data_IF_268723518593
#
_entry.id   IF_268723518593
#
_cell.length_a   1.000
_cell.length_b   1.000
_cell.length_c   1.000
_cell.angle_alpha   90.00
_cell.angle_beta   90.00
_cell.angle_gamma   90.00
#
_symmetry.space_group_name_H-M   'P 1'
#
loop_
_entity.id
_entity.type
_entity.pdbx_description
1 polymer ?
2 polymer ?
3 non-polymer ?
4 water ?
#
# COMPACT_ATOMS: atom_id res chain seq x y z
N UNK A 10 27.19 -11.88 13.99
CA UNK A 10 25.94 -12.63 13.65
C UNK A 10 26.04 -14.08 14.15
N UNK A 11 24.95 -14.55 14.78
CA UNK A 11 24.80 -15.93 15.28
C UNK A 11 23.82 -16.74 14.37
N UNK A 12 23.55 -18.04 14.67
CA UNK A 12 22.69 -18.77 13.74
C UNK A 12 21.21 -18.33 13.70
N UNK A 13 20.60 -17.95 14.84
CA UNK A 13 19.21 -17.47 14.76
C UNK A 13 19.10 -16.15 13.98
N UNK A 14 20.04 -15.22 14.21
CA UNK A 14 20.16 -13.97 13.45
C UNK A 14 20.31 -14.24 11.96
N UNK A 15 21.10 -15.25 11.63
CA UNK A 15 21.29 -15.68 10.23
C UNK A 15 19.97 -16.08 9.54
N UNK A 16 19.17 -16.89 10.20
CA UNK A 16 17.85 -17.28 9.67
C UNK A 16 16.96 -16.04 9.45
N UNK A 17 17.07 -15.07 10.36
CA UNK A 17 16.33 -13.80 10.22
C UNK A 17 16.84 -12.95 9.06
N UNK A 18 18.16 -12.93 8.83
CA UNK A 18 18.72 -12.26 7.65
C UNK A 18 18.31 -12.92 6.37
N UNK A 19 18.29 -14.24 6.37
CA UNK A 19 17.83 -14.99 5.20
C UNK A 19 16.36 -14.67 4.84
N UNK A 20 15.53 -14.61 5.86
CA UNK A 20 14.12 -14.26 5.68
C UNK A 20 14.00 -12.82 5.11
N UNK A 21 14.76 -11.89 5.66
CA UNK A 21 14.81 -10.52 5.14
C UNK A 21 15.17 -10.46 3.67
N UNK A 22 16.19 -11.22 3.29
CA UNK A 22 16.61 -11.24 1.91
C UNK A 22 15.59 -11.91 0.99
N UNK A 23 14.99 -12.99 1.46
CA UNK A 23 14.00 -13.68 0.68
C UNK A 23 12.82 -12.73 0.37
N UNK A 24 12.40 -11.98 1.39
CA UNK A 24 11.29 -11.04 1.22
C UNK A 24 11.68 -9.88 0.29
N UNK A 25 12.88 -9.31 0.44
CA UNK A 25 13.36 -8.24 -0.44
C UNK A 25 13.30 -8.64 -1.89
N UNK A 26 13.79 -9.85 -2.19
CA UNK A 26 13.80 -10.37 -3.55
C UNK A 26 12.37 -10.57 -4.09
N UNK A 27 11.45 -11.08 -3.28
CA UNK A 27 10.04 -11.22 -3.72
C UNK A 27 9.40 -9.87 -3.93
N UNK A 28 9.76 -8.92 -3.08
CA UNK A 28 9.21 -7.56 -3.18
C UNK A 28 9.59 -6.93 -4.54
N UNK A 29 10.87 -7.05 -4.88
CA UNK A 29 11.39 -6.53 -6.17
C UNK A 29 10.76 -7.20 -7.37
N UNK A 30 10.53 -8.50 -7.27
CA UNK A 30 9.77 -9.18 -8.29
C UNK A 30 8.32 -8.73 -8.40
N UNK A 31 7.65 -8.45 -7.27
CA UNK A 31 6.18 -8.23 -7.29
C UNK A 31 5.76 -6.82 -7.59
N UNK A 32 6.61 -5.86 -7.27
CA UNK A 32 6.23 -4.48 -7.27
C UNK A 32 7.13 -3.76 -8.28
N UNK A 33 6.57 -3.42 -9.45
CA UNK A 33 7.38 -2.85 -10.53
C UNK A 33 8.07 -1.53 -10.16
N UNK A 34 7.40 -0.64 -9.44
CA UNK A 34 7.99 0.66 -9.08
C UNK A 34 8.39 0.72 -7.61
N UNK A 35 9.68 0.65 -7.32
CA UNK A 35 10.18 0.60 -5.95
C UNK A 35 10.30 1.98 -5.37
N UNK A 36 10.52 2.07 -4.06
CA UNK A 36 10.76 3.37 -3.44
C UNK A 36 12.05 4.00 -3.95
N UNK A 37 13.07 3.17 -4.16
CA UNK A 37 14.33 3.59 -4.78
C UNK A 37 14.07 4.36 -6.08
N UNK A 38 13.39 3.72 -7.02
CA UNK A 38 13.07 4.36 -8.30
C UNK A 38 12.20 5.60 -8.13
N UNK A 39 11.18 5.52 -7.28
CA UNK A 39 10.30 6.64 -6.99
C UNK A 39 11.06 7.84 -6.49
N UNK A 40 11.99 7.61 -5.57
CA UNK A 40 12.81 8.68 -5.01
C UNK A 40 13.71 9.31 -6.06
N UNK A 41 14.32 8.48 -6.90
CA UNK A 41 15.16 8.94 -8.00
C UNK A 41 14.35 9.90 -8.87
N UNK A 42 13.13 9.47 -9.26
CA UNK A 42 12.21 10.29 -10.04
C UNK A 42 11.88 11.60 -9.33
N UNK A 43 11.58 11.56 -8.04
CA UNK A 43 11.12 12.76 -7.34
C UNK A 43 12.22 13.77 -7.06
N UNK A 44 13.43 13.32 -6.79
CA UNK A 44 14.52 14.24 -6.49
C UNK A 44 15.10 14.84 -7.77
N UNK A 45 14.93 14.14 -8.90
CA UNK A 45 15.53 14.53 -10.16
C UNK A 45 16.80 13.79 -10.47
N UNK A 46 17.22 12.90 -9.56
CA UNK A 46 18.47 12.16 -9.73
C UNK A 46 18.29 10.97 -10.67
N UNK A 47 17.66 11.19 -11.81
CA UNK A 47 17.44 10.11 -12.80
C UNK A 47 17.72 10.65 -14.21
N UNK A 48 18.15 9.76 -15.10
CA UNK A 48 18.37 10.10 -16.51
C UNK A 48 17.09 9.94 -17.37
N UNK A 49 15.96 9.54 -16.77
CA UNK A 49 14.67 9.54 -17.47
C UNK A 49 14.14 10.97 -17.58
N UNK A 50 13.20 11.16 -18.50
CA UNK A 50 12.45 12.41 -18.57
C UNK A 50 11.77 12.58 -17.23
N UNK A 51 11.75 13.80 -16.71
CA UNK A 51 10.97 14.10 -15.50
C UNK A 51 9.46 13.89 -15.82
N UNK A 52 8.63 13.65 -14.78
CA UNK A 52 7.22 13.32 -15.05
C UNK A 52 6.35 14.53 -15.47
N UNK A 53 5.29 14.25 -16.23
CA UNK A 53 4.29 15.26 -16.58
C UNK A 53 3.49 15.69 -15.36
N UNK A 54 3.45 16.99 -15.08
CA UNK A 54 2.80 17.53 -13.89
C UNK A 54 1.32 17.82 -14.14
N UNK A 55 0.44 17.26 -13.30
CA UNK A 55 -0.97 17.49 -13.37
C UNK A 55 -1.31 18.32 -12.17
N UNK A 56 -1.70 19.59 -12.44
CA UNK A 56 -1.99 20.58 -11.42
C UNK A 56 -3.34 21.24 -11.61
N UNK A 57 -4.00 20.95 -12.72
CA UNK A 57 -5.31 21.52 -13.01
C UNK A 57 -6.04 20.68 -14.05
N UNK A 58 -7.29 21.01 -14.28
CA UNK A 58 -8.12 20.29 -15.23
C UNK A 58 -7.48 20.27 -16.61
N UNK A 59 -6.92 21.40 -17.02
CA UNK A 59 -6.26 21.49 -18.33
C UNK A 59 -5.03 20.64 -18.45
N UNK A 60 -4.13 20.75 -17.47
CA UNK A 60 -2.93 19.93 -17.47
C UNK A 60 -3.30 18.45 -17.46
N UNK A 61 -4.29 18.09 -16.65
CA UNK A 61 -4.81 16.73 -16.61
C UNK A 61 -5.13 16.23 -18.02
N UNK A 62 -6.01 16.95 -18.70
CA UNK A 62 -6.47 16.59 -20.05
C UNK A 62 -5.33 16.51 -21.06
N UNK A 63 -4.39 17.44 -21.00
CA UNK A 63 -3.21 17.36 -21.88
C UNK A 63 -2.31 16.18 -21.55
N UNK A 64 -2.23 15.86 -20.26
CA UNK A 64 -1.51 14.68 -19.77
C UNK A 64 -2.21 13.39 -20.12
N UNK A 65 -3.55 13.38 -20.13
CA UNK A 65 -4.32 12.21 -20.60
C UNK A 65 -3.91 11.82 -22.02
N UNK A 66 -3.58 12.82 -22.83
CA UNK A 66 -2.93 12.61 -24.13
C UNK A 66 -1.41 12.28 -23.93
N UNK A 67 -1.09 11.16 -23.27
CA UNK A 67 0.31 10.68 -23.09
C UNK A 67 0.40 9.16 -23.20
N UNK A 79 -14.52 7.31 -21.88
CA UNK A 79 -14.93 7.66 -20.52
C UNK A 79 -15.73 8.98 -20.46
N UNK A 80 -15.05 10.13 -20.40
CA UNK A 80 -15.70 11.46 -20.41
C UNK A 80 -16.76 11.69 -19.30
N UNK A 81 -16.49 11.16 -18.11
CA UNK A 81 -17.22 11.54 -16.91
C UNK A 81 -16.50 12.80 -16.40
N UNK A 82 -17.04 13.44 -15.37
CA UNK A 82 -16.39 14.62 -14.81
C UNK A 82 -15.02 14.30 -14.17
N UNK A 83 -14.15 15.30 -14.10
CA UNK A 83 -12.76 15.13 -13.66
C UNK A 83 -12.61 14.42 -12.29
N UNK A 84 -13.40 14.81 -11.29
CA UNK A 84 -13.24 14.25 -9.95
C UNK A 84 -13.49 12.73 -9.97
N UNK A 85 -14.47 12.31 -10.77
CA UNK A 85 -14.84 10.91 -10.92
C UNK A 85 -13.77 10.16 -11.70
N UNK A 86 -13.27 10.75 -12.78
CA UNK A 86 -12.21 10.12 -13.52
C UNK A 86 -10.99 9.89 -12.65
N UNK A 87 -10.64 10.87 -11.81
CA UNK A 87 -9.50 10.72 -10.91
C UNK A 87 -9.77 9.63 -9.89
N UNK A 88 -10.93 9.68 -9.26
CA UNK A 88 -11.28 8.69 -8.24
C UNK A 88 -11.23 7.26 -8.80
N UNK A 89 -11.75 7.08 -9.99
CA UNK A 89 -11.74 5.77 -10.62
C UNK A 89 -10.38 5.34 -11.11
N UNK A 90 -9.53 6.29 -11.47
CA UNK A 90 -8.11 5.97 -11.73
C UNK A 90 -7.40 5.43 -10.49
N UNK A 91 -7.70 6.02 -9.33
CA UNK A 91 -7.22 5.49 -8.04
C UNK A 91 -7.72 4.05 -7.83
N UNK A 92 -9.00 3.80 -8.08
CA UNK A 92 -9.54 2.43 -8.01
C UNK A 92 -8.78 1.45 -8.91
N UNK A 93 -8.58 1.83 -10.16
CA UNK A 93 -7.83 1.04 -11.12
C UNK A 93 -6.40 0.72 -10.62
N UNK A 94 -5.74 1.70 -10.00
CA UNK A 94 -4.42 1.49 -9.44
C UNK A 94 -4.49 0.46 -8.25
N UNK A 95 -5.47 0.62 -7.37
CA UNK A 95 -5.66 -0.35 -6.27
C UNK A 95 -5.86 -1.76 -6.76
N UNK A 96 -6.70 -1.92 -7.80
CA UNK A 96 -6.93 -3.23 -8.38
C UNK A 96 -5.67 -3.91 -8.83
N UNK A 97 -4.81 -3.17 -9.50
CA UNK A 97 -3.49 -3.70 -9.87
C UNK A 97 -2.60 -3.93 -8.63
N UNK A 98 -2.67 -3.03 -7.67
CA UNK A 98 -1.90 -3.17 -6.43
C UNK A 98 -2.31 -4.45 -5.66
N UNK A 99 -3.61 -4.72 -5.61
CA UNK A 99 -4.11 -5.93 -4.90
C UNK A 99 -3.52 -7.19 -5.52
N UNK A 100 -3.40 -7.18 -6.85
CA UNK A 100 -2.80 -8.31 -7.54
C UNK A 100 -1.34 -8.48 -7.25
N UNK A 101 -0.60 -7.40 -7.21
CA UNK A 101 0.81 -7.45 -6.84
C UNK A 101 1.02 -7.91 -5.37
N UNK A 102 0.16 -7.41 -4.49
CA UNK A 102 0.28 -7.72 -3.04
C UNK A 102 -0.05 -9.20 -2.80
N UNK A 103 -1.02 -9.71 -3.56
CA UNK A 103 -1.43 -11.12 -3.48
C UNK A 103 -0.27 -12.01 -3.91
N UNK A 104 0.40 -11.64 -4.99
CA UNK A 104 1.58 -12.38 -5.40
C UNK A 104 2.68 -12.32 -4.35
N UNK A 105 2.93 -11.14 -3.80
CA UNK A 105 3.93 -10.99 -2.76
C UNK A 105 3.58 -11.84 -1.53
N UNK A 106 2.32 -11.81 -1.12
CA UNK A 106 1.87 -12.56 0.08
C UNK A 106 2.17 -14.04 -0.04
N UNK A 107 1.98 -14.58 -1.25
CA UNK A 107 2.25 -15.99 -1.55
C UNK A 107 3.70 -16.40 -1.36
N UNK A 108 4.62 -15.43 -1.48
CA UNK A 108 6.03 -15.66 -1.19
C UNK A 108 6.43 -15.60 0.29
N UNK A 109 5.54 -15.19 1.18
CA UNK A 109 5.90 -15.10 2.61
C UNK A 109 5.91 -16.51 3.18
N UNK A 110 7.08 -16.97 3.69
CA UNK A 110 7.15 -18.38 4.08
C UNK A 110 6.05 -18.76 5.08
N UNK A 111 5.30 -19.82 4.77
CA UNK A 111 4.20 -20.29 5.60
C UNK A 111 2.83 -19.77 5.25
N UNK A 112 2.75 -18.65 4.52
CA UNK A 112 1.47 -18.09 4.13
C UNK A 112 0.53 -19.03 3.37
N UNK A 113 1.01 -19.63 2.28
CA UNK A 113 0.16 -20.52 1.51
C UNK A 113 -0.22 -21.82 2.22
N UNK A 114 0.47 -22.16 3.32
CA UNK A 114 0.07 -23.33 4.13
C UNK A 114 -1.05 -23.02 5.13
N UNK A 115 -1.48 -21.77 5.24
CA UNK A 115 -2.63 -21.45 6.07
C UNK A 115 -3.94 -21.88 5.41
N UNK A 116 -4.93 -22.20 6.23
CA UNK A 116 -6.32 -22.24 5.78
C UNK A 116 -6.57 -21.10 4.77
N UNK A 117 -7.06 -21.50 3.58
CA UNK A 117 -7.34 -20.61 2.49
C UNK A 117 -8.30 -19.50 2.87
N UNK A 118 -9.29 -19.78 3.71
CA UNK A 118 -10.21 -18.72 4.18
C UNK A 118 -9.47 -17.66 4.99
N UNK A 119 -8.50 -18.11 5.76
CA UNK A 119 -7.67 -17.19 6.51
C UNK A 119 -6.71 -16.42 5.58
N UNK A 120 -6.18 -17.06 4.52
CA UNK A 120 -5.38 -16.30 3.53
C UNK A 120 -6.20 -15.16 2.95
N UNK A 121 -7.45 -15.46 2.61
CA UNK A 121 -8.39 -14.48 2.09
C UNK A 121 -8.64 -13.38 3.10
N UNK A 122 -8.90 -13.74 4.35
CA UNK A 122 -9.20 -12.70 5.36
C UNK A 122 -8.00 -11.76 5.60
N UNK A 123 -6.80 -12.32 5.65
CA UNK A 123 -5.56 -11.54 5.83
C UNK A 123 -5.34 -10.55 4.68
N UNK A 124 -5.63 -11.00 3.47
CA UNK A 124 -5.51 -10.14 2.31
C UNK A 124 -6.57 -9.09 2.32
N UNK A 125 -7.80 -9.47 2.62
CA UNK A 125 -8.87 -8.53 2.65
C UNK A 125 -8.62 -7.36 3.57
N UNK A 126 -8.12 -7.64 4.77
CA UNK A 126 -7.83 -6.62 5.75
C UNK A 126 -6.43 -5.99 5.55
N UNK A 127 -5.51 -6.67 4.90
CA UNK A 127 -4.13 -6.18 4.77
C UNK A 127 -3.92 -5.22 3.60
N UNK A 128 -4.66 -5.43 2.51
CA UNK A 128 -4.31 -4.79 1.22
C UNK A 128 -4.33 -3.28 1.24
N UNK A 129 -5.37 -2.67 1.84
CA UNK A 129 -5.38 -1.23 1.88
C UNK A 129 -4.33 -0.62 2.77
N UNK A 130 -4.03 -1.26 3.90
CA UNK A 130 -2.95 -0.81 4.77
C UNK A 130 -1.64 -0.81 3.97
N UNK A 131 -1.40 -1.84 3.18
CA UNK A 131 -0.21 -1.93 2.37
C UNK A 131 -0.25 -0.89 1.23
N UNK A 132 -1.39 -0.76 0.55
CA UNK A 132 -1.53 0.25 -0.47
C UNK A 132 -1.14 1.66 0.01
N UNK A 133 -1.65 2.08 1.16
CA UNK A 133 -1.33 3.41 1.66
C UNK A 133 0.11 3.52 2.16
N UNK A 134 0.65 2.42 2.69
CA UNK A 134 2.08 2.36 3.02
C UNK A 134 2.93 2.61 1.80
N UNK A 135 2.68 1.84 0.75
CA UNK A 135 3.45 1.94 -0.46
C UNK A 135 3.16 3.22 -1.27
N UNK A 136 1.97 3.79 -1.14
CA UNK A 136 1.66 5.07 -1.74
C UNK A 136 2.54 6.20 -1.19
N UNK A 137 2.84 6.14 0.10
CA UNK A 137 3.79 7.09 0.72
C UNK A 137 5.17 7.11 0.02
N UNK A 138 5.59 5.96 -0.51
CA UNK A 138 6.87 5.87 -1.21
C UNK A 138 6.84 6.79 -2.46
N UNK A 139 5.65 7.01 -3.01
CA UNK A 139 5.42 7.79 -4.22
C UNK A 139 5.03 9.27 -3.97
N UNK A 140 5.03 9.69 -2.70
CA UNK A 140 4.53 10.96 -2.26
C UNK A 140 5.64 11.83 -1.71
N UNK A 141 5.52 13.14 -1.91
CA UNK A 141 6.16 14.12 -1.04
C UNK A 141 5.08 15.05 -0.56
N UNK A 142 5.45 16.10 0.15
CA UNK A 142 4.48 17.05 0.67
C UNK A 142 3.71 17.81 -0.41
N UNK A 143 4.20 17.82 -1.65
CA UNK A 143 3.53 18.54 -2.75
C UNK A 143 2.73 17.72 -3.76
N UNK A 144 2.92 16.40 -3.79
CA UNK A 144 2.17 15.58 -4.75
C UNK A 144 2.59 14.13 -4.78
N UNK A 145 2.06 13.42 -5.77
CA UNK A 145 2.18 11.99 -5.85
C UNK A 145 2.42 11.56 -7.27
N UNK A 146 3.39 10.67 -7.42
CA UNK A 146 3.65 10.01 -8.69
C UNK A 146 2.50 9.11 -9.12
N UNK A 147 2.19 9.13 -10.39
CA UNK A 147 1.14 8.29 -10.95
C UNK A 147 1.69 7.59 -12.17
N UNK A 148 0.92 6.60 -12.64
CA UNK A 148 1.15 5.91 -13.89
C UNK A 148 2.61 5.48 -14.01
N UNK A 149 3.05 4.77 -12.97
CA UNK A 149 4.43 4.28 -12.78
C UNK A 149 5.53 5.35 -12.82
N UNK A 150 5.22 6.54 -12.31
CA UNK A 150 6.17 7.63 -12.29
C UNK A 150 6.25 8.45 -13.58
N UNK A 151 5.38 8.17 -14.55
CA UNK A 151 5.26 8.99 -15.75
C UNK A 151 4.55 10.31 -15.49
N UNK A 152 3.77 10.38 -14.41
CA UNK A 152 3.11 11.62 -13.99
C UNK A 152 3.32 11.99 -12.53
N UNK A 153 3.08 13.26 -12.23
CA UNK A 153 3.09 13.77 -10.85
C UNK A 153 1.89 14.67 -10.67
N UNK A 154 0.95 14.24 -9.83
CA UNK A 154 -0.28 14.93 -9.61
C UNK A 154 -0.14 15.71 -8.33
N UNK A 155 -0.46 17.01 -8.37
CA UNK A 155 -0.13 17.86 -7.23
C UNK A 155 -1.17 17.68 -6.15
N UNK A 156 -0.71 17.84 -4.92
CA UNK A 156 -1.58 17.72 -3.76
C UNK A 156 -2.66 18.80 -3.80
N UNK A 157 -2.26 20.01 -4.19
CA UNK A 157 -3.21 21.12 -4.30
C UNK A 157 -4.33 20.83 -5.27
N UNK A 158 -3.98 20.30 -6.44
CA UNK A 158 -5.01 19.90 -7.39
C UNK A 158 -5.99 18.87 -6.81
N UNK A 159 -5.46 17.86 -6.15
CA UNK A 159 -6.36 16.89 -5.49
C UNK A 159 -7.24 17.55 -4.43
N UNK A 160 -6.70 18.50 -3.67
CA UNK A 160 -7.51 19.23 -2.67
C UNK A 160 -8.65 20.00 -3.30
N UNK A 161 -8.40 20.56 -4.48
CA UNK A 161 -9.38 21.42 -5.16
C UNK A 161 -10.62 20.69 -5.70
N UNK A 162 -10.62 19.37 -5.76
CA UNK A 162 -11.75 18.65 -6.36
C UNK A 162 -13.02 18.93 -5.58
N UNK A 163 -14.15 18.92 -6.26
CA UNK A 163 -15.44 19.20 -5.61
C UNK A 163 -15.79 18.12 -4.57
N UNK A 164 -16.42 18.53 -3.45
CA UNK A 164 -16.87 17.56 -2.44
C UNK A 164 -17.72 16.46 -3.11
N UNK A 165 -17.68 15.21 -2.64
CA UNK A 165 -16.85 14.73 -1.51
C UNK A 165 -15.36 14.42 -1.83
N UNK A 166 -14.94 14.67 -3.06
CA UNK A 166 -13.65 14.20 -3.53
C UNK A 166 -12.50 15.10 -3.11
N UNK A 167 -12.77 16.28 -2.57
CA UNK A 167 -11.74 17.26 -2.32
C UNK A 167 -10.77 16.98 -1.20
N UNK A 168 -11.14 16.14 -0.26
CA UNK A 168 -10.23 15.85 0.85
C UNK A 168 -9.94 14.35 1.06
N UNK A 169 -10.27 13.51 0.07
CA UNK A 169 -10.00 12.07 0.18
C UNK A 169 -8.51 11.70 0.17
N UNK A 170 -7.67 12.48 -0.52
CA UNK A 170 -6.22 12.25 -0.46
C UNK A 170 -5.49 12.85 0.74
N UNK A 171 -6.09 13.84 1.40
CA UNK A 171 -5.38 14.59 2.45
C UNK A 171 -4.85 13.75 3.61
N UNK A 172 -5.69 12.88 4.17
CA UNK A 172 -5.19 11.96 5.21
C UNK A 172 -4.04 11.05 4.75
N UNK A 173 -3.99 10.75 3.45
CA UNK A 173 -2.95 9.89 2.91
C UNK A 173 -1.64 10.67 2.81
N UNK A 174 -1.69 11.89 2.30
CA UNK A 174 -0.52 12.77 2.30
C UNK A 174 0.03 13.09 3.70
N UNK A 175 -0.86 13.36 4.65
CA UNK A 175 -0.45 13.67 6.05
C UNK A 175 0.26 12.48 6.71
N UNK A 176 -0.34 11.31 6.55
CA UNK A 176 0.35 10.06 6.90
C UNK A 176 1.71 9.94 6.24
N UNK A 177 1.76 10.13 4.92
CA UNK A 177 3.00 9.98 4.18
C UNK A 177 4.14 10.88 4.61
N UNK A 178 3.87 12.14 4.86
CA UNK A 178 4.97 13.05 5.24
C UNK A 178 5.62 12.60 6.57
N UNK A 179 4.80 12.21 7.54
CA UNK A 179 5.27 11.60 8.81
C UNK A 179 5.98 10.28 8.61
N UNK A 180 5.41 9.41 7.79
CA UNK A 180 5.97 8.09 7.60
C UNK A 180 7.27 8.16 6.84
N UNK A 181 7.34 9.02 5.82
CA UNK A 181 8.57 9.17 5.03
C UNK A 181 9.78 9.72 5.84
N UNK A 182 9.48 10.45 6.90
CA UNK A 182 10.50 10.94 7.83
C UNK A 182 11.29 9.83 8.52
N UNK A 183 10.73 8.61 8.59
CA UNK A 183 11.45 7.44 9.05
C UNK A 183 12.53 6.97 8.10
N UNK A 184 12.45 7.38 6.84
CA UNK A 184 13.46 7.11 5.81
C UNK A 184 13.68 5.63 5.63
N UNK A 185 12.60 4.83 5.55
CA UNK A 185 12.79 3.41 5.24
C UNK A 185 13.15 3.20 3.78
N UNK A 186 13.88 2.14 3.51
CA UNK A 186 14.11 1.72 2.15
C UNK A 186 13.30 0.49 1.82
N UNK A 187 13.39 0.06 0.58
CA UNK A 187 12.69 -1.09 0.07
C UNK A 187 12.94 -2.38 0.88
N UNK A 188 14.18 -2.58 1.33
CA UNK A 188 14.49 -3.76 2.14
C UNK A 188 13.78 -3.72 3.51
N UNK A 189 13.66 -2.55 4.09
CA UNK A 189 12.85 -2.40 5.32
C UNK A 189 11.33 -2.60 5.05
N UNK A 190 10.85 -1.94 4.01
CA UNK A 190 9.42 -2.00 3.63
C UNK A 190 8.99 -3.42 3.33
N UNK A 191 9.85 -4.22 2.68
CA UNK A 191 9.45 -5.56 2.32
C UNK A 191 9.04 -6.36 3.56
N UNK A 192 9.77 -6.19 4.66
CA UNK A 192 9.48 -6.92 5.91
C UNK A 192 8.26 -6.33 6.60
N UNK A 193 8.19 -5.00 6.66
CA UNK A 193 7.08 -4.32 7.26
C UNK A 193 5.73 -4.71 6.67
N UNK A 194 5.70 -4.77 5.33
CA UNK A 194 4.50 -5.14 4.61
C UNK A 194 4.07 -6.58 4.95
N UNK A 195 5.04 -7.49 5.09
CA UNK A 195 4.74 -8.86 5.45
C UNK A 195 4.17 -8.91 6.87
N UNK A 196 4.73 -8.11 7.76
CA UNK A 196 4.21 -7.99 9.14
C UNK A 196 2.74 -7.56 9.17
N UNK A 197 2.41 -6.57 8.36
CA UNK A 197 1.03 -6.11 8.26
C UNK A 197 0.11 -7.24 7.78
N UNK A 198 0.51 -7.98 6.74
CA UNK A 198 -0.31 -9.03 6.19
C UNK A 198 -0.61 -10.11 7.24
N UNK A 199 0.41 -10.49 8.02
CA UNK A 199 0.31 -11.53 9.04
C UNK A 199 -0.18 -11.05 10.41
N UNK A 200 -1.25 -10.25 10.42
CA UNK A 200 -1.82 -9.70 11.63
C UNK A 200 -2.87 -10.65 12.21
N UNK A 201 -2.61 -11.15 13.41
CA UNK A 201 -3.48 -12.16 14.01
C UNK A 201 -4.79 -11.64 14.58
N UNK A 202 -5.00 -10.33 14.54
CA UNK A 202 -6.20 -9.76 15.09
C UNK A 202 -7.23 -9.33 14.05
N UNK A 203 -7.11 -9.79 12.80
CA UNK A 203 -8.14 -9.45 11.83
C UNK A 203 -9.46 -10.12 12.23
N UNK A 204 -10.59 -9.42 12.06
CA UNK A 204 -11.87 -10.07 12.32
C UNK A 204 -12.07 -11.32 11.51
N UNK A 205 -12.61 -12.35 12.16
CA UNK A 205 -13.09 -13.52 11.44
C UNK A 205 -12.06 -14.55 11.13
N UNK A 206 -10.85 -14.41 11.68
CA UNK A 206 -9.84 -15.40 11.40
C UNK A 206 -10.24 -16.70 12.13
N UNK A 207 -9.99 -17.82 11.49
CA UNK A 207 -10.36 -19.15 12.00
C UNK A 207 -9.32 -19.72 12.94
N UNK A 208 -8.06 -19.62 12.54
CA UNK A 208 -6.97 -20.21 13.30
C UNK A 208 -5.79 -19.22 13.45
N UNK A 209 -5.80 -18.47 14.55
CA UNK A 209 -4.83 -17.39 14.78
C UNK A 209 -3.38 -17.85 15.04
N UNK A 210 -3.21 -19.01 15.64
CA UNK A 210 -1.92 -19.47 16.11
C UNK A 210 -0.81 -19.55 15.05
N UNK A 211 -1.05 -20.26 13.92
CA UNK A 211 -0.04 -20.32 12.88
C UNK A 211 0.26 -18.93 12.27
N UNK A 212 -0.72 -18.03 12.26
CA UNK A 212 -0.52 -16.64 11.77
C UNK A 212 0.38 -15.87 12.72
N UNK A 213 0.06 -15.89 14.02
CA UNK A 213 0.95 -15.30 15.01
C UNK A 213 2.36 -15.88 15.02
N UNK A 214 2.50 -17.18 14.76
CA UNK A 214 3.83 -17.79 14.72
C UNK A 214 4.69 -17.19 13.61
N UNK A 215 4.07 -17.05 12.43
CA UNK A 215 4.74 -16.41 11.29
C UNK A 215 5.05 -14.94 11.61
N UNK A 216 4.07 -14.20 12.14
CA UNK A 216 4.29 -12.78 12.42
C UNK A 216 5.41 -12.56 13.45
N UNK A 217 5.48 -13.44 14.44
CA UNK A 217 6.58 -13.42 15.43
C UNK A 217 7.96 -13.43 14.75
N UNK A 218 8.15 -14.35 13.84
CA UNK A 218 9.38 -14.40 13.06
C UNK A 218 9.64 -13.18 12.21
N UNK A 219 8.58 -12.74 11.51
CA UNK A 219 8.70 -11.51 10.73
C UNK A 219 9.07 -10.31 11.56
N UNK A 220 8.45 -10.15 12.72
CA UNK A 220 8.71 -9.00 13.58
C UNK A 220 10.17 -9.02 14.09
N UNK A 221 10.63 -10.19 14.48
CA UNK A 221 12.06 -10.37 14.80
C UNK A 221 12.96 -9.99 13.63
N UNK A 222 12.63 -10.48 12.43
CA UNK A 222 13.35 -10.12 11.21
C UNK A 222 13.35 -8.64 10.97
N UNK A 223 12.18 -8.01 11.14
CA UNK A 223 12.12 -6.55 11.01
C UNK A 223 12.99 -5.80 12.03
N UNK A 224 12.90 -6.16 13.30
CA UNK A 224 13.70 -5.51 14.30
C UNK A 224 15.22 -5.57 13.99
N UNK A 225 15.68 -6.75 13.57
CA UNK A 225 17.12 -6.93 13.25
C UNK A 225 17.50 -6.09 12.03
N UNK A 226 16.65 -6.17 11.02
CA UNK A 226 16.82 -5.38 9.81
C UNK A 226 16.97 -3.92 10.11
N UNK A 227 16.10 -3.38 10.95
CA UNK A 227 16.16 -1.99 11.31
C UNK A 227 17.42 -1.63 12.14
N UNK A 228 17.79 -2.50 13.07
CA UNK A 228 19.08 -2.35 13.79
C UNK A 228 20.27 -2.35 12.83
N UNK A 229 20.33 -3.28 11.87
CA UNK A 229 21.48 -3.35 10.95
C UNK A 229 21.51 -2.25 9.87
N UNK A 230 20.37 -1.98 9.25
CA UNK A 230 20.29 -0.99 8.17
C UNK A 230 20.23 0.45 8.66
N UNK A 231 19.76 0.67 9.89
CA UNK A 231 19.63 2.02 10.46
C UNK A 231 20.17 2.06 11.90
N UNK A 232 21.47 1.66 12.05
CA UNK A 232 22.11 1.52 13.39
C UNK A 232 22.09 2.81 14.20
N UNK A 233 22.13 3.95 13.51
CA UNK A 233 22.04 5.26 14.12
C UNK A 233 20.62 5.72 14.53
N UNK A 234 19.57 5.04 14.06
CA UNK A 234 18.19 5.51 14.34
C UNK A 234 17.57 4.64 15.42
N UNK A 235 17.86 5.02 16.64
CA UNK A 235 17.35 4.29 17.79
C UNK A 235 15.80 4.24 17.81
N UNK A 236 15.27 3.12 18.29
CA UNK A 236 13.82 2.89 18.42
C UNK A 236 12.98 3.11 17.14
N UNK A 237 13.61 2.92 15.98
CA UNK A 237 12.92 2.98 14.70
C UNK A 237 11.85 1.87 14.66
N UNK A 238 12.22 0.66 15.11
CA UNK A 238 11.27 -0.47 15.27
C UNK A 238 10.01 -0.03 16.01
N UNK A 239 10.15 0.55 17.20
CA UNK A 239 8.97 1.01 17.96
C UNK A 239 8.15 2.12 17.26
N UNK A 240 8.81 3.04 16.57
CA UNK A 240 8.09 4.11 15.87
C UNK A 240 7.26 3.49 14.71
N UNK A 241 7.89 2.56 14.04
CA UNK A 241 7.26 1.90 12.92
C UNK A 241 6.01 1.08 13.35
N UNK A 242 6.07 0.38 14.48
CA UNK A 242 4.90 -0.37 14.97
C UNK A 242 3.71 0.51 15.29
N UNK A 243 3.96 1.74 15.71
CA UNK A 243 2.87 2.64 16.05
C UNK A 243 2.16 3.11 14.78
N UNK A 244 2.89 3.21 13.67
CA UNK A 244 2.26 3.52 12.35
C UNK A 244 1.23 2.49 11.86
N UNK A 245 1.36 1.24 12.30
CA UNK A 245 0.41 0.19 11.94
C UNK A 245 -0.95 0.52 12.42
N UNK A 246 -1.01 1.16 13.57
CA UNK A 246 -2.27 1.63 14.14
C UNK A 246 -2.84 2.81 13.35
N UNK A 247 -1.98 3.73 12.94
CA UNK A 247 -2.40 4.87 12.10
C UNK A 247 -2.93 4.43 10.69
N UNK A 248 -2.28 3.44 10.09
CA UNK A 248 -2.80 2.88 8.83
C UNK A 248 -4.25 2.41 8.91
N UNK A 249 -4.63 1.78 10.02
CA UNK A 249 -6.02 1.31 10.19
C UNK A 249 -7.03 2.43 10.18
N UNK A 250 -6.65 3.54 10.78
CA UNK A 250 -7.46 4.75 10.83
C UNK A 250 -7.68 5.31 9.45
N UNK A 251 -6.62 5.33 8.64
CA UNK A 251 -6.76 5.77 7.28
C UNK A 251 -7.80 4.92 6.54
N UNK A 252 -7.72 3.60 6.72
CA UNK A 252 -8.64 2.69 6.04
C UNK A 252 -10.11 2.90 6.53
N UNK A 253 -10.32 2.94 7.83
CA UNK A 253 -11.67 3.08 8.38
C UNK A 253 -12.31 4.39 7.91
N UNK A 254 -11.56 5.49 7.98
CA UNK A 254 -12.06 6.76 7.46
C UNK A 254 -12.37 6.69 5.99
N UNK A 255 -11.51 6.04 5.24
CA UNK A 255 -11.75 5.92 3.82
C UNK A 255 -13.02 5.14 3.52
N UNK A 256 -13.27 4.09 4.30
CA UNK A 256 -14.49 3.31 4.17
C UNK A 256 -15.74 4.23 4.32
N UNK A 257 -15.69 5.12 5.29
CA UNK A 257 -16.80 6.06 5.55
C UNK A 257 -16.96 7.02 4.39
N UNK A 258 -15.84 7.51 3.84
CA UNK A 258 -15.93 8.34 2.67
C UNK A 258 -16.57 7.56 1.53
N UNK A 259 -16.16 6.31 1.33
CA UNK A 259 -16.77 5.51 0.28
C UNK A 259 -18.26 5.34 0.46
N UNK A 260 -18.72 5.17 1.71
CA UNK A 260 -20.16 5.06 1.99
C UNK A 260 -20.92 6.31 1.52
N UNK A 261 -20.37 7.47 1.85
CA UNK A 261 -20.90 8.77 1.38
C UNK A 261 -20.96 8.81 -0.13
N UNK A 262 -19.84 8.52 -0.78
CA UNK A 262 -19.75 8.54 -2.23
C UNK A 262 -20.73 7.59 -2.86
N UNK A 263 -20.86 6.39 -2.32
CA UNK A 263 -21.81 5.43 -2.84
C UNK A 263 -23.26 5.95 -2.77
N UNK A 264 -23.59 6.72 -1.73
CA UNK A 264 -24.95 7.27 -1.60
C UNK A 264 -25.18 8.46 -2.53
N UNK A 265 -24.20 9.35 -2.61
CA UNK A 265 -24.37 10.62 -3.31
C UNK A 265 -24.01 10.59 -4.81
N UNK A 266 -23.26 9.59 -5.28
CA UNK A 266 -22.78 9.56 -6.67
C UNK A 266 -23.14 8.28 -7.36
N UNK A 267 -24.43 8.03 -7.59
CA UNK A 267 -24.83 6.79 -8.27
C UNK A 267 -24.46 6.80 -9.78
N UNK A 268 -23.82 7.88 -10.24
CA UNK A 268 -22.97 7.84 -11.42
C UNK A 268 -21.99 6.66 -11.38
N UNK A 269 -21.34 6.49 -10.23
CA UNK A 269 -20.22 5.57 -10.07
C UNK A 269 -20.58 4.17 -9.66
N UNK A 270 -19.59 3.31 -9.84
CA UNK A 270 -19.70 1.89 -9.70
C UNK A 270 -18.35 1.40 -9.20
N UNK A 271 -18.34 0.63 -8.13
CA UNK A 271 -17.09 0.17 -7.55
C UNK A 271 -16.62 -1.05 -8.34
N UNK A 272 -15.37 -1.08 -8.75
CA UNK A 272 -14.78 -2.26 -9.35
C UNK A 272 -15.09 -3.52 -8.50
N UNK A 273 -15.38 -4.66 -9.15
CA UNK A 273 -15.82 -5.85 -8.40
C UNK A 273 -14.84 -6.43 -7.36
N UNK A 274 -13.54 -6.43 -7.66
CA UNK A 274 -12.50 -6.78 -6.67
C UNK A 274 -12.58 -5.90 -5.42
N UNK A 275 -12.73 -4.59 -5.63
CA UNK A 275 -12.90 -3.65 -4.55
C UNK A 275 -14.22 -3.84 -3.78
N UNK A 276 -15.33 -4.08 -4.48
CA UNK A 276 -16.60 -4.44 -3.79
C UNK A 276 -16.40 -5.61 -2.81
N UNK A 277 -15.73 -6.63 -3.30
CA UNK A 277 -15.40 -7.84 -2.57
C UNK A 277 -14.57 -7.54 -1.31
N UNK A 278 -13.51 -6.73 -1.47
CA UNK A 278 -12.67 -6.33 -0.32
C UNK A 278 -13.44 -5.50 0.68
N UNK A 279 -14.16 -4.51 0.20
CA UNK A 279 -14.83 -3.61 1.07
C UNK A 279 -16.09 -4.23 1.75
N UNK A 280 -16.65 -5.29 1.17
CA UNK A 280 -17.91 -5.86 1.70
C UNK A 280 -17.68 -6.40 3.11
N UNK A 281 -18.39 -5.85 4.09
CA UNK A 281 -18.27 -6.24 5.50
C UNK A 281 -16.87 -5.97 6.06
N UNK A 282 -16.22 -4.95 5.51
CA UNK A 282 -14.98 -4.40 6.04
C UNK A 282 -15.30 -3.17 6.92
N UNK A 283 -15.24 -3.37 8.22
CA UNK A 283 -15.47 -2.28 9.22
C UNK A 283 -16.89 -1.68 9.32
N UNK B 2 -18.39 -15.98 -1.70
CA UNK B 2 -17.72 -14.68 -1.34
C UNK B 2 -16.19 -14.73 -1.47
N UNK B 3 -15.63 -13.58 -1.85
CA UNK B 3 -14.21 -13.46 -2.20
C UNK B 3 -13.76 -14.35 -3.36
N UNK B 4 -14.65 -14.47 -4.34
CA UNK B 4 -14.43 -15.25 -5.55
C UNK B 4 -13.11 -14.86 -6.22
N UNK B 5 -12.92 -13.56 -6.45
CA UNK B 5 -11.68 -13.08 -7.10
C UNK B 5 -10.45 -13.38 -6.27
N UNK B 6 -10.45 -12.98 -4.99
CA UNK B 6 -9.29 -13.21 -4.14
C UNK B 6 -8.93 -14.68 -4.07
N UNK B 7 -9.96 -15.52 -3.92
CA UNK B 7 -9.77 -16.99 -3.99
C UNK B 7 -9.02 -17.35 -5.25
N UNK B 8 -9.51 -16.81 -6.36
CA UNK B 8 -8.90 -17.09 -7.65
C UNK B 8 -7.44 -16.62 -7.69
N UNK B 9 -7.18 -15.38 -7.29
CA UNK B 9 -5.80 -14.89 -7.25
C UNK B 9 -4.92 -15.75 -6.36
N UNK B 10 -5.47 -16.21 -5.24
CA UNK B 10 -4.71 -17.03 -4.30
C UNK B 10 -4.38 -18.42 -4.85
N UNK B 11 -5.31 -19.00 -5.62
CA UNK B 11 -5.17 -20.37 -6.13
C UNK B 11 -4.54 -20.44 -7.51
N UNK B 12 -4.79 -19.45 -8.35
CA UNK B 12 -4.08 -19.23 -9.62
C UNK B 12 -2.72 -19.96 -9.72
#
# INVERSE_FOLDING_TARGET
AEISSDIDQLNPESADLRALAKHLYDSYIKSFPLTKAKARAILTGKTTDKSPFVIYDMNSLMMGEDKIKFKHITPLQEQSKEVAIRIFQGCQFRSVEAVQEITEYAKSIPGFVNLDLNDQVTLLKYGVHEIIYTMLASLMNKDGVLISEGQGFMTREFLKSLRKPFGDFMEPKFEFAVKFNALELDDSDLAIFIAVIILSGDRPGLLNVKPIEDIQDNLLQALELQLKLNHPESSQLFAKLLQKMTDLRQIVTEHVQLLQVIKKTETDMSLHPLLQEIYKDLY
ERHKILHRLLQEGSPS
#
